data_IF_980064273919
#
_entry.id   IF_980064273919
#
_cell.length_a   1.000
_cell.length_b   1.000
_cell.length_c   1.000
_cell.angle_alpha   90.00
_cell.angle_beta   90.00
_cell.angle_gamma   90.00
#
_symmetry.space_group_name_H-M   'P 1'
#
loop_
_entity.id
_entity.type
_entity.pdbx_description
1 polymer ?
#
# COMPACT_ATOMS: atom_id res chain seq x y z
N UNK A 1 -47.28 35.86 -2.99
CA UNK A 1 -45.68 35.57 -4.06
C UNK A 1 -44.62 35.80 -3.43
N UNK A 2 -43.92 34.40 -1.96
CA UNK A 2 -43.11 35.07 -1.11
C UNK A 2 -41.99 33.75 -2.28
N UNK A 3 -40.73 34.19 -2.30
CA UNK A 3 -39.24 33.34 -2.38
C UNK A 3 -38.79 33.19 -1.44
N UNK A 4 -38.91 31.56 -1.34
CA UNK A 4 -38.07 31.28 -0.11
C UNK A 4 -36.53 30.80 -0.58
N UNK A 5 -35.60 32.04 -0.07
CA UNK A 5 -34.17 31.93 -0.93
C UNK A 5 -33.67 30.33 -0.41
N UNK A 6 -33.25 29.47 -0.80
CA UNK A 6 -32.65 28.41 0.35
C UNK A 6 -31.01 28.42 0.41
N UNK A 7 -30.73 28.62 1.58
CA UNK A 7 -29.13 28.78 2.07
C UNK A 7 -29.20 27.41 1.46
N UNK A 8 -28.40 26.45 0.74
CA UNK A 8 -27.34 25.90 0.44
C UNK A 8 -26.28 25.68 1.52
N UNK A 9 -26.11 24.58 2.45
CA UNK A 9 -25.45 24.86 3.50
C UNK A 9 -24.33 24.01 2.94
N UNK A 10 -23.37 24.11 2.36
CA UNK A 10 -22.08 23.59 2.44
C UNK A 10 -21.46 23.16 3.32
N UNK A 11 -21.39 22.17 3.59
CA UNK A 11 -20.76 21.10 4.38
C UNK A 11 -19.31 21.22 4.22
N UNK A 12 -18.26 22.55 4.83
CA UNK A 12 -17.29 22.12 4.85
C UNK A 12 -16.81 21.31 5.67
N UNK A 13 -16.24 20.12 5.28
CA UNK A 13 -15.96 19.05 5.66
C UNK A 13 -14.36 19.99 6.21
N UNK A 14 -13.86 20.32 7.06
CA UNK A 14 -12.50 20.54 7.94
C UNK A 14 -11.46 19.40 7.70
N UNK A 15 -11.04 19.67 6.70
CA UNK A 15 -9.74 18.86 6.99
C UNK A 15 -9.06 19.17 8.30
N UNK A 16 -9.28 18.03 9.24
CA UNK A 16 -8.54 18.29 10.70
C UNK A 16 -6.85 17.92 9.88
N UNK A 17 -6.43 19.14 9.78
CA UNK A 17 -4.82 19.00 9.65
C UNK A 17 -4.44 18.38 10.64
N UNK A 18 -3.33 17.00 10.33
CA UNK A 18 -2.53 16.08 11.55
C UNK A 18 -2.04 17.55 12.30
N UNK A 19 -2.37 17.51 13.57
CA UNK A 19 -1.38 18.36 14.49
C UNK A 19 -0.44 17.95 14.37
N UNK A 20 1.31 18.93 14.25
CA UNK A 20 1.93 18.76 14.18
C UNK A 20 2.66 18.43 15.81
N UNK A 21 3.03 17.16 15.55
CA UNK A 21 4.17 16.33 16.60
C UNK A 21 5.46 16.49 16.95
N UNK A 22 5.92 16.72 18.20
CA UNK A 22 7.66 16.91 18.24
C UNK A 22 7.98 15.10 18.39
N UNK A 23 8.37 14.62 18.00
CA UNK A 23 9.53 13.47 18.50
C UNK A 23 9.87 13.62 19.85
N UNK A 24 9.65 12.92 20.96
CA UNK A 24 10.22 13.17 22.29
C UNK A 24 11.19 12.42 22.54
N UNK A 25 11.16 11.15 21.83
CA UNK A 25 12.20 10.03 21.96
C UNK A 25 11.92 8.84 20.84
N UNK A 26 12.82 7.66 20.63
CA UNK A 26 12.70 6.62 20.17
C UNK A 26 13.52 5.25 20.72
N UNK A 27 13.29 4.15 20.40
CA UNK A 27 13.83 2.91 20.66
C UNK A 27 13.67 2.45 19.08
N UNK A 28 14.97 1.64 19.18
CA UNK A 28 15.59 0.99 18.36
C UNK A 28 16.43 -0.23 18.30
N UNK A 29 15.93 -0.99 17.43
CA UNK A 29 16.15 -2.65 17.56
C UNK A 29 16.73 -3.56 16.56
N UNK A 30 18.32 -4.05 16.42
CA UNK A 30 18.40 -4.97 15.46
C UNK A 30 17.84 -5.98 15.60
N UNK A 31 17.41 -6.97 14.37
CA UNK A 31 16.90 -8.13 14.46
C UNK A 31 15.71 -8.61 15.07
N UNK A 32 14.91 -7.62 15.20
CA UNK A 32 13.59 -7.43 16.24
C UNK A 32 12.85 -8.68 15.35
N UNK A 33 12.03 -9.73 16.21
CA UNK A 33 10.88 -10.24 15.57
C UNK A 33 10.98 -10.70 14.31
N UNK A 34 11.75 -10.92 13.46
CA UNK A 34 12.60 -11.51 11.70
C UNK A 34 12.67 -9.98 10.98
N UNK A 35 12.77 -9.32 11.67
CA UNK A 35 12.56 -7.97 10.83
C UNK A 35 13.91 -7.55 11.29
N UNK A 36 15.15 -6.78 9.89
CA UNK A 36 16.66 -6.25 10.23
C UNK A 36 16.48 -5.63 11.12
N UNK A 37 15.77 -4.36 10.73
CA UNK A 37 15.48 -2.92 11.61
C UNK A 37 14.15 -2.61 11.64
N UNK A 38 13.82 -2.02 13.13
CA UNK A 38 12.65 -1.95 13.95
C UNK A 38 13.20 -0.29 15.09
N UNK A 39 12.02 0.32 14.46
CA UNK A 39 12.51 1.42 15.33
C UNK A 39 11.41 2.12 15.73
N UNK A 40 10.65 2.98 16.75
CA UNK A 40 9.96 3.52 17.36
C UNK A 40 10.33 4.90 17.89
N UNK A 41 9.39 5.70 17.26
CA UNK A 41 9.58 7.22 17.55
C UNK A 41 7.93 7.45 18.58
N UNK A 42 8.51 8.05 19.40
CA UNK A 42 7.93 8.29 20.93
C UNK A 42 7.40 10.10 20.88
N UNK A 43 6.01 10.30 20.37
CA UNK A 43 5.79 11.91 20.02
C UNK A 43 5.73 12.82 21.61
N UNK A 44 6.17 14.08 21.56
CA UNK A 44 5.40 14.60 23.54
C UNK A 44 4.23 14.49 23.38
N UNK A 45 2.83 13.99 22.25
CA UNK A 45 1.51 13.99 22.62
C UNK A 45 1.10 12.62 23.28
N UNK A 46 2.54 11.31 23.46
CA UNK A 46 2.12 10.49 24.00
C UNK A 46 1.84 9.47 22.86
N UNK A 47 1.65 9.70 21.43
CA UNK A 47 1.63 9.17 20.14
C UNK A 47 3.20 8.25 19.69
N UNK A 48 2.71 6.76 19.29
CA UNK A 48 3.95 5.85 18.57
C UNK A 48 3.74 6.02 16.77
N UNK A 49 4.70 6.39 16.17
CA UNK A 49 5.33 5.69 14.86
C UNK A 49 6.14 4.97 14.61
N UNK A 50 5.58 3.52 14.67
CA UNK A 50 7.18 1.87 14.49
C UNK A 50 7.25 2.64 12.82
N UNK A 51 8.40 2.35 12.52
CA UNK A 51 9.75 1.82 11.00
C UNK A 51 9.53 0.50 11.31
N UNK A 52 10.07 0.16 9.52
CA UNK A 52 10.37 -1.73 10.07
C UNK A 52 11.15 -1.90 8.74
N UNK A 53 11.62 -2.52 8.78
CA UNK A 53 12.47 -2.57 7.23
C UNK A 53 11.85 -4.50 7.28
N UNK A 54 11.87 -4.82 6.21
CA UNK A 54 11.90 -6.51 5.80
C UNK A 54 12.14 -6.65 4.22
N UNK A 55 12.82 -7.98 4.29
CA UNK A 55 13.55 -8.90 3.11
C UNK A 55 11.93 -9.61 2.61
N UNK A 56 11.04 -9.42 3.38
CA UNK A 56 9.96 -10.83 2.61
C UNK A 56 9.62 -11.30 1.66
N UNK A 57 9.45 -12.38 0.85
CA UNK A 57 9.61 -13.20 -0.29
C UNK A 57 10.62 -12.09 -1.12
N UNK A 58 12.07 -11.64 -0.79
CA UNK A 58 13.08 -11.25 -1.98
C UNK A 58 12.65 -10.23 -2.26
N UNK A 59 11.59 -9.76 -1.42
CA UNK A 59 11.00 -7.80 -1.90
C UNK A 59 11.65 -7.07 -0.60
N UNK A 60 12.56 -5.84 -1.03
CA UNK A 60 12.95 -4.92 0.65
C UNK A 60 11.35 -4.30 0.63
N UNK A 61 10.77 -4.15 1.72
CA UNK A 61 9.93 -3.06 2.33
C UNK A 61 10.45 -2.06 3.40
N UNK A 62 10.13 -0.86 3.43
CA UNK A 62 9.71 -0.15 4.66
C UNK A 62 8.54 0.15 4.94
N UNK A 63 8.22 -0.64 6.07
CA UNK A 63 7.02 -0.28 6.52
C UNK A 63 6.75 0.64 7.61
N UNK A 64 5.38 1.80 7.49
CA UNK A 64 5.42 2.79 8.64
C UNK A 64 3.91 2.20 9.01
N UNK A 65 4.02 1.49 10.49
CA UNK A 65 3.06 1.07 11.30
C UNK A 65 2.33 2.71 12.35
N UNK A 66 1.47 3.29 11.69
CA UNK A 66 0.46 4.03 12.52
C UNK A 66 0.04 3.94 13.80
N UNK A 67 -0.17 3.94 14.96
CA UNK A 67 -1.02 3.74 16.05
C UNK A 67 -2.05 4.65 16.52
N UNK A 68 -2.56 4.38 17.63
CA UNK A 68 -2.87 5.54 18.36
C UNK A 68 -3.76 6.83 17.79
N UNK A 69 -4.10 6.55 16.47
CA UNK A 69 -5.08 7.43 15.54
C UNK A 69 -6.04 6.89 15.27
N UNK A 70 -7.14 6.21 16.31
CA UNK A 70 -8.54 5.64 16.05
C UNK A 70 -9.36 6.90 15.44
N UNK A 71 -9.06 7.78 15.66
CA UNK A 71 -10.29 8.63 15.43
C UNK A 71 -10.28 9.39 13.77
N UNK A 72 -8.89 9.18 13.66
CA UNK A 72 -8.81 9.27 12.13
C UNK A 72 -9.55 8.25 11.39
N UNK A 73 -9.04 6.75 11.86
CA UNK A 73 -9.70 5.53 11.37
C UNK A 73 -10.98 5.31 11.25
N UNK A 74 -11.90 5.44 12.24
CA UNK A 74 -13.13 5.55 12.64
C UNK A 74 -13.43 5.69 10.99
N UNK A 75 -13.23 7.35 10.24
CA UNK A 75 -13.71 7.75 9.04
C UNK A 75 -14.14 6.87 8.22
N UNK A 76 -13.58 5.59 8.02
CA UNK A 76 -13.93 4.60 7.21
C UNK A 76 -14.14 3.10 7.62
N UNK A 77 -14.94 3.41 8.23
CA UNK A 77 -16.30 2.93 9.11
C UNK A 77 -17.37 3.12 8.35
N UNK A 78 -18.14 1.84 8.35
CA UNK A 78 -19.59 2.43 8.06
C UNK A 78 -20.46 2.26 9.42
N UNK A 79 -21.67 2.53 10.20
CA UNK A 79 -22.44 2.46 10.56
C UNK A 79 -22.76 1.28 11.36
N UNK A 80 -22.87 -0.33 10.79
CA UNK A 80 -22.39 -1.74 11.02
C UNK A 80 -20.77 -2.12 10.80
N UNK A 81 -19.65 -1.43 11.07
CA UNK A 81 -18.49 -2.01 11.43
C UNK A 81 -17.79 -2.16 10.17
N UNK A 82 -18.32 -1.92 8.67
CA UNK A 82 -17.71 -2.50 7.92
C UNK A 82 -16.73 -1.51 7.43
N UNK A 83 -15.40 -1.63 7.42
CA UNK A 83 -14.53 -0.95 5.93
C UNK A 83 -14.60 -0.70 4.90
N UNK A 84 -14.30 0.49 4.96
CA UNK A 84 -14.49 0.83 3.31
C UNK A 84 -12.82 1.05 2.73
N UNK A 85 -12.26 -0.20 2.00
CA UNK A 85 -10.80 -0.52 1.81
C UNK A 85 -10.19 0.84 0.98
N UNK A 86 -10.74 0.75 -0.07
CA UNK A 86 -10.71 2.24 -1.36
C UNK A 86 -10.44 3.09 -0.73
N UNK A 87 -11.65 3.92 0.18
CA UNK A 87 -11.30 5.23 0.78
C UNK A 87 -10.32 5.31 1.61
N UNK A 88 -9.55 4.32 2.26
CA UNK A 88 -9.12 4.24 3.26
C UNK A 88 -7.61 4.43 2.67
N UNK A 89 -7.19 3.53 1.45
CA UNK A 89 -6.31 3.52 0.44
C UNK A 89 -6.07 5.19 -0.53
N UNK A 90 -7.37 5.29 -1.00
CA UNK A 90 -7.21 6.63 -1.54
C UNK A 90 -7.09 7.52 -0.85
N UNK A 91 -7.10 7.82 0.60
CA UNK A 91 -7.28 8.96 1.24
C UNK A 91 -5.66 8.76 1.65
N UNK A 92 -4.37 8.07 1.63
CA UNK A 92 -3.36 8.09 1.90
C UNK A 92 -2.12 7.17 1.04
N UNK A 93 -2.05 7.87 0.09
CA UNK A 93 -1.25 7.71 -1.14
C UNK A 93 0.35 7.81 -1.23
N UNK A 94 0.70 8.23 0.06
CA UNK A 94 2.10 8.23 -0.08
C UNK A 94 2.68 8.94 1.87
N UNK A 95 3.84 9.18 1.49
CA UNK A 95 5.14 10.11 2.90
C UNK A 95 5.71 11.15 2.24
N UNK A 96 5.77 11.80 2.90
CA UNK A 96 6.87 13.66 2.90
C UNK A 96 7.46 12.98 3.81
N UNK A 97 8.76 13.04 3.84
CA UNK A 97 9.96 13.16 4.95
C UNK A 97 11.27 14.14 3.79
N UNK A 98 11.24 15.10 5.06
CA UNK A 98 11.51 16.18 4.37
C UNK A 98 11.01 16.77 3.51
N UNK A 99 11.87 17.46 2.51
CA UNK A 99 11.24 17.86 0.76
C UNK A 99 10.69 16.81 -0.03
N UNK A 100 11.04 15.71 -0.03
CA UNK A 100 10.93 14.54 -0.56
C UNK A 100 9.76 14.40 -0.63
N UNK A 101 8.52 12.83 -1.30
CA UNK A 101 7.60 12.75 -1.11
C UNK A 101 7.66 11.40 -1.87
N UNK A 102 6.86 10.61 -1.31
CA UNK A 102 7.47 8.97 -2.28
C UNK A 102 5.23 8.78 -1.51
N UNK A 103 5.41 7.57 -2.65
CA UNK A 103 3.71 6.95 -2.59
C UNK A 103 4.23 5.53 -2.22
N UNK A 104 3.32 5.58 -1.52
CA UNK A 104 2.77 3.76 -0.57
C UNK A 104 2.80 2.70 -2.02
N UNK A 105 3.27 1.86 -1.65
CA UNK A 105 2.92 0.17 -2.48
C UNK A 105 1.69 -0.54 -2.18
N UNK A 106 1.69 -0.17 -0.83
CA UNK A 106 0.97 -1.01 -0.29
C UNK A 106 0.25 -0.36 1.17
N UNK A 107 -1.16 0.03 1.22
CA UNK A 107 -2.01 0.81 2.47
C UNK A 107 -2.89 -0.07 3.08
N UNK A 108 -2.85 -0.60 4.22
CA UNK A 108 -3.28 -1.43 5.17
C UNK A 108 -3.82 -1.17 6.23
N UNK A 109 -4.86 -1.37 7.15
CA UNK A 109 -5.61 -1.32 8.43
C UNK A 109 -5.79 -2.92 9.27
N UNK A 110 -4.80 -2.40 9.90
CA UNK A 110 -4.75 -3.65 11.57
C UNK A 110 -5.24 -3.25 12.21
N UNK A 111 -6.58 -4.38 12.56
CA UNK A 111 -7.48 -4.53 13.46
C UNK A 111 -7.46 -5.40 14.32
N UNK A 112 -7.58 -5.14 15.56
CA UNK A 112 -7.39 -6.64 16.45
C UNK A 112 -9.06 -6.91 16.86
N UNK A 113 -10.02 -6.39 16.44
CA UNK A 113 -11.34 -6.65 16.70
C UNK A 113 -12.49 -5.81 15.33
N UNK A 114 -13.12 -6.31 14.46
CA UNK A 114 -13.73 -5.58 14.12
C UNK A 114 -14.62 -4.78 14.39
N UNK A 115 -15.08 -4.39 15.65
CA UNK A 115 -16.10 -3.38 16.31
C UNK A 115 -15.32 -2.35 16.91
N UNK A 116 -14.31 -2.45 17.13
CA UNK A 116 -13.47 -2.01 18.44
C UNK A 116 -12.73 -0.60 17.35
N UNK A 117 -12.83 0.42 16.85
CA UNK A 117 -11.47 1.12 16.45
C UNK A 117 -10.93 1.73 17.57
N UNK A 118 -10.20 1.46 17.89
CA UNK A 118 -9.49 1.44 19.49
C UNK A 118 -8.14 2.24 19.26
N UNK A 119 -6.82 2.68 20.43
CA UNK A 119 -6.01 2.84 20.02
C UNK A 119 -4.86 2.07 19.70
N UNK A 120 -5.26 0.50 19.90
CA UNK A 120 -4.42 -0.68 18.62
C UNK A 120 -4.91 -0.10 17.26
N UNK A 121 -5.80 -0.36 17.11
CA UNK A 121 -5.91 -0.22 15.17
C UNK A 121 -4.68 0.70 14.96
N UNK A 122 -4.04 0.10 13.71
CA UNK A 122 -2.84 0.86 13.20
C UNK A 122 -3.38 0.99 11.74
N UNK A 123 -2.80 1.92 11.00
CA UNK A 123 -2.69 1.68 9.87
C UNK A 123 -1.18 1.66 9.73
N UNK A 124 -0.94 0.89 8.61
CA UNK A 124 0.19 0.04 7.89
C UNK A 124 0.73 0.59 6.71
N UNK A 125 1.64 1.23 5.96
CA UNK A 125 1.88 1.64 5.04
C UNK A 125 3.30 1.32 4.30
N UNK A 126 3.66 0.93 3.44
CA UNK A 126 4.92 0.04 2.58
C UNK A 126 5.10 1.26 2.08
N UNK A 127 6.66 1.30 1.53
CA UNK A 127 7.13 2.05 0.80
C UNK A 127 8.03 0.38 -0.04
N UNK A 128 8.06 -0.11 -1.21
CA UNK A 128 8.46 -1.36 -1.59
C UNK A 128 9.61 -1.14 -2.67
N UNK A 129 10.24 -2.41 -2.78
CA UNK A 129 11.52 -2.54 -4.00
C UNK A 129 12.98 -1.79 -3.14
N UNK A 130 14.09 -2.10 -3.60
CA UNK A 130 15.22 -1.93 -2.69
C UNK A 130 15.83 -0.36 -3.36
N UNK A 131 15.35 -0.29 -4.41
CA UNK A 131 15.97 1.63 -4.93
C UNK A 131 14.73 2.60 -4.26
N UNK A 132 13.41 2.08 -4.00
CA UNK A 132 12.36 3.28 -3.60
C UNK A 132 12.91 3.38 -1.87
N UNK A 133 13.23 2.02 -1.23
CA UNK A 133 13.32 1.80 0.43
C UNK A 133 15.00 2.76 0.61
N UNK A 134 15.31 2.66 -0.87
CA UNK A 134 17.22 3.30 -0.20
C UNK A 134 16.68 4.86 -0.40
N UNK A 135 15.72 5.51 -1.28
CA UNK A 135 15.66 6.74 -1.56
C UNK A 135 14.64 7.42 -0.55
N UNK A 136 13.62 6.95 0.02
CA UNK A 136 13.48 6.80 1.77
C UNK A 136 14.18 6.99 2.63
N UNK A 137 15.34 6.33 2.80
CA UNK A 137 15.81 6.34 3.36
C UNK A 137 16.65 7.28 3.78
N UNK A 138 17.44 8.21 2.24
CA UNK A 138 18.38 9.31 2.37
C UNK A 138 17.23 10.06 2.63
N UNK A 139 16.57 10.31 1.95
CA UNK A 139 15.50 11.26 2.80
C UNK A 139 15.03 11.49 4.62
N UNK A 140 15.39 10.62 5.04
CA UNK A 140 15.42 10.78 5.82
C UNK A 140 16.60 11.03 7.27
N UNK A 141 17.67 11.17 6.25
CA UNK A 141 18.55 12.32 6.76
C UNK A 141 18.10 13.61 7.33
N UNK A 142 16.99 14.17 6.95
CA UNK A 142 16.41 15.65 6.55
C UNK A 142 14.80 15.26 7.71
N UNK A 143 14.66 16.42 8.41
CA UNK A 143 13.80 16.55 9.46
C UNK A 143 12.19 16.20 8.39
N UNK A 144 11.64 16.15 9.47
CA UNK A 144 10.32 15.71 8.93
C UNK A 144 9.62 14.56 8.47
N UNK A 145 8.44 13.70 9.11
CA UNK A 145 7.77 12.59 8.39
C UNK A 145 6.08 13.47 8.31
N UNK A 146 5.70 13.52 7.09
CA UNK A 146 4.12 13.72 6.95
C UNK A 146 3.06 12.31 6.40
N UNK A 147 2.28 11.98 7.00
CA UNK A 147 1.26 11.03 5.95
C UNK A 147 0.09 12.27 5.95
N UNK A 148 -0.45 12.49 4.83
CA UNK A 148 -1.00 14.27 5.01
C UNK A 148 -2.67 13.55 5.96
N UNK A 149 -2.90 14.21 6.62
CA UNK A 149 -4.36 14.05 7.04
C UNK A 149 -4.04 12.88 8.50
N UNK A 150 -3.13 12.25 8.50
CA UNK A 150 -2.74 11.05 9.40
C UNK A 150 -1.70 11.67 10.79
N UNK A 151 -0.45 11.58 10.42
CA UNK A 151 0.60 11.97 10.95
C UNK A 151 1.68 13.44 10.57
N UNK A 152 2.16 14.02 11.47
CA UNK A 152 2.77 15.01 10.77
C UNK A 152 4.14 14.70 12.33
N UNK A 153 5.41 14.65 12.03
CA UNK A 153 6.32 14.56 13.06
C UNK A 153 7.34 15.66 12.19
N UNK A 154 7.79 16.05 13.75
CA UNK A 154 9.25 17.00 13.58
C UNK A 154 9.98 16.12 14.76
N UNK A 155 11.95 16.54 14.44
CA UNK A 155 12.83 15.67 15.22
C UNK A 155 12.49 14.27 14.87
N UNK A 156 12.52 14.04 13.54
CA UNK A 156 13.02 12.81 13.09
C UNK A 156 14.50 12.04 13.08
N UNK A 157 14.99 12.89 12.40
CA UNK A 157 16.06 12.61 11.67
C UNK A 157 17.46 12.35 12.77
N UNK A 158 17.75 12.61 13.98
CA UNK A 158 18.43 12.02 14.70
C UNK A 158 17.89 10.86 15.58
N UNK A 159 16.61 10.56 15.48
CA UNK A 159 16.35 9.53 16.40
C UNK A 159 16.54 8.59 14.87
N UNK A 160 16.02 8.72 13.92
CA UNK A 160 16.54 7.42 12.63
C UNK A 160 17.69 7.81 12.24
N UNK A 161 18.63 7.84 12.88
CA UNK A 161 20.36 7.99 12.28
C UNK A 161 20.41 6.39 12.33
N UNK A 162 20.08 6.00 13.99
CA UNK A 162 20.59 4.76 13.77
C UNK A 162 19.95 3.39 13.09
N UNK A 163 18.06 3.67 12.43
CA UNK A 163 17.22 3.11 12.10
C UNK A 163 17.95 2.50 10.68
N UNK A 164 18.57 3.79 10.12
CA UNK A 164 19.23 4.25 8.90
C UNK A 164 20.38 3.83 8.64
N UNK A 165 21.25 3.66 9.28
CA UNK A 165 22.63 3.00 9.21
C UNK A 165 22.54 1.45 8.91
N UNK A 166 21.54 0.76 9.93
CA UNK A 166 21.17 -0.02 9.91
C UNK A 166 20.48 -0.99 8.77
N UNK A 167 19.64 -0.02 8.22
CA UNK A 167 18.83 -0.22 7.21
C UNK A 167 19.46 -0.51 6.02
N UNK A 168 20.80 0.46 5.66
CA UNK A 168 21.88 0.32 4.78
C UNK A 168 22.53 -1.04 4.79
N UNK A 169 22.65 -0.98 6.00
CA UNK A 169 23.59 -2.53 6.09
C UNK A 169 22.86 -3.52 5.62
N UNK A 170 21.83 -4.00 6.28
CA UNK A 170 21.08 -4.85 5.72
C UNK A 170 20.83 -5.11 4.54
N UNK A 171 20.94 -4.46 3.80
CA UNK A 171 20.38 -4.19 2.33
C UNK A 171 21.30 -4.29 1.31
N UNK A 172 22.90 -4.27 2.61
CA UNK A 172 24.28 -4.48 1.83
C UNK A 172 24.41 -3.33 0.93
N UNK A 173 24.30 -2.32 1.55
CA UNK A 173 24.35 -0.83 0.69
C UNK A 173 25.15 -0.05 1.42
N UNK A 174 25.42 1.16 0.73
CA UNK A 174 26.30 2.08 1.70
C UNK A 174 25.54 3.44 1.94
N UNK A 175 25.65 4.04 2.84
CA UNK A 175 24.46 5.70 3.23
C UNK A 175 25.05 6.48 1.73
N UNK A 176 24.08 6.66 1.43
CA UNK A 176 24.41 7.70 0.07
C UNK A 176 24.44 7.00 -1.45
N UNK A 177 24.54 5.37 -1.46
CA UNK A 177 24.46 4.55 -2.58
C UNK A 177 23.54 4.87 -3.43
N UNK A 178 23.71 5.14 -4.69
CA UNK A 178 22.70 5.19 -5.94
C UNK A 178 22.22 3.97 -6.46
N UNK A 179 21.14 3.50 -5.72
CA UNK A 179 20.39 2.37 -6.12
C UNK A 179 19.84 2.31 -7.75
N UNK A 180 20.28 1.90 -8.54
CA UNK A 180 19.81 2.09 -9.81
C UNK A 180 18.04 1.24 -10.01
N UNK A 181 17.01 1.88 -10.60
CA UNK A 181 15.65 1.44 -10.92
C UNK A 181 15.29 0.03 -11.42
N UNK A 182 15.16 -0.92 -10.71
CA UNK A 182 14.43 -1.91 -10.91
C UNK A 182 13.69 -1.75 -11.95
N UNK A 183 13.07 -1.26 -13.43
CA UNK A 183 12.48 -1.54 -13.82
C UNK A 183 10.97 -2.23 -14.16
N UNK A 184 11.57 -3.41 -13.78
CA UNK A 184 11.11 -4.70 -14.13
C UNK A 184 10.34 -5.15 -12.86
N UNK A 185 10.77 -4.75 -11.57
CA UNK A 185 10.11 -4.69 -10.09
C UNK A 185 9.14 -3.69 -10.33
N UNK A 186 8.98 -2.70 -10.94
CA UNK A 186 8.30 -1.54 -10.87
C UNK A 186 7.25 -1.85 -11.54
N UNK A 187 7.66 -2.54 -13.05
CA UNK A 187 6.35 -3.00 -13.88
C UNK A 187 5.31 -4.09 -12.79
N UNK A 188 6.25 -4.80 -12.59
CA UNK A 188 5.92 -6.10 -11.26
C UNK A 188 4.73 -5.46 -10.20
N UNK A 189 5.11 -4.25 -9.54
CA UNK A 189 4.27 -3.69 -8.69
C UNK A 189 2.70 -3.68 -9.13
N UNK A 190 3.16 -2.75 -10.25
CA UNK A 190 2.18 -2.44 -11.11
C UNK A 190 0.98 -2.95 -11.31
N UNK A 191 1.65 -4.19 -12.31
CA UNK A 191 0.99 -5.41 -12.19
C UNK A 191 -0.11 -6.20 -11.71
N UNK A 192 0.81 -6.42 -10.12
CA UNK A 192 -0.32 -6.95 -9.24
C UNK A 192 -1.30 -6.44 -8.77
N UNK A 193 -1.11 -5.12 -8.32
CA UNK A 193 -2.45 -3.88 -8.16
C UNK A 193 -3.59 -3.63 -9.20
N UNK A 194 -3.36 -3.83 -10.45
CA UNK A 194 -4.15 -3.69 -12.06
C UNK A 194 -4.95 -5.64 -11.84
N UNK A 195 -3.93 -6.02 -11.67
CA UNK A 195 -4.23 -7.82 -11.56
C UNK A 195 -6.06 -7.77 -10.89
N UNK A 196 -5.43 -7.68 -9.60
CA UNK A 196 -5.86 -8.07 -8.27
C UNK A 196 -7.19 -7.15 -8.82
N UNK A 197 -7.29 -5.67 -9.37
CA UNK A 197 -8.42 -5.05 -9.59
C UNK A 197 -8.79 -6.23 -11.02
N UNK A 198 -8.53 -6.25 -11.90
CA UNK A 198 -8.97 -7.08 -12.89
C UNK A 198 -9.76 -8.26 -12.69
N UNK A 199 -9.26 -9.40 -11.56
CA UNK A 199 -10.02 -10.63 -11.16
C UNK A 199 -11.49 -9.91 -10.72
N UNK A 200 -11.35 -9.02 -9.87
CA UNK A 200 -12.19 -8.40 -9.02
C UNK A 200 -13.79 -7.69 -9.91
N UNK A 201 -13.40 -7.33 -10.99
CA UNK A 201 -14.02 -6.91 -11.80
C UNK A 201 -14.86 -7.94 -12.88
N UNK A 202 -13.83 -9.07 -13.23
CA UNK A 202 -14.23 -9.90 -14.42
C UNK A 202 -15.50 -10.85 -12.59
N UNK A 203 -15.23 -10.68 -11.63
CA UNK A 203 -16.08 -11.64 -10.77
C UNK A 203 -17.28 -10.53 -10.56
N UNK A 204 -17.59 -9.70 -10.41
CA UNK A 204 -18.25 -8.13 -10.24
C UNK A 204 -19.00 -9.04 -11.44
N UNK A 205 -18.75 -8.78 -12.91
CA UNK A 205 -19.38 -9.01 -13.83
C UNK A 205 -19.88 -10.04 -14.21
N UNK A 206 -19.33 -11.34 -13.69
CA UNK A 206 -20.08 -12.74 -13.50
C UNK A 206 -21.19 -12.57 -12.70
N UNK A 207 -20.73 -12.51 -11.30
CA UNK A 207 -22.16 -12.41 -10.02
C UNK A 207 -23.19 -11.16 -10.79
N UNK A 208 -23.26 -9.90 -11.79
CA UNK A 208 -24.23 -9.21 -12.42
C UNK A 208 -24.67 -9.61 -13.92
N UNK A 209 -24.02 -11.22 -13.97
CA UNK A 209 -24.53 -12.13 -15.18
C UNK A 209 -24.18 -11.30 -16.57
N UNK A 210 -23.47 -10.61 -16.59
CA UNK A 210 -22.88 -10.11 -17.51
C UNK A 210 -21.95 -10.54 -18.53
N UNK A 211 -20.96 -11.36 -18.24
CA UNK A 211 -20.12 -11.83 -18.98
C UNK A 211 -19.69 -13.49 -17.66
N UNK A 212 -19.29 -14.05 -18.22
CA UNK A 212 -18.38 -15.27 -17.75
C UNK A 212 -17.15 -14.82 -17.08
N UNK A 213 -16.83 -15.15 -15.72
CA UNK A 213 -15.34 -15.74 -15.27
C UNK A 213 -14.65 -16.72 -16.08
N UNK A 214 -13.02 -16.01 -16.61
CA UNK A 214 -12.62 -16.87 -17.73
C UNK A 214 -11.30 -17.34 -16.89
N UNK A 215 -11.20 -18.52 -16.31
CA UNK A 215 -10.18 -19.10 -15.40
C UNK A 215 -9.23 -19.13 -16.71
N UNK A 216 -8.83 -19.73 -17.61
CA UNK A 216 -8.39 -20.09 -18.56
C UNK A 216 -7.30 -18.99 -18.88
N UNK A 217 -8.32 -17.40 -19.09
CA UNK A 217 -7.70 -16.33 -19.52
C UNK A 217 -6.70 -15.65 -18.22
N UNK A 218 -6.98 -15.85 -16.92
CA UNK A 218 -6.83 -15.47 -15.64
C UNK A 218 -5.23 -16.00 -15.66
N UNK A 219 -5.39 -17.78 -15.91
CA UNK A 219 -3.80 -18.66 -15.84
C UNK A 219 -3.21 -18.47 -17.02
N UNK A 220 -3.61 -18.18 -18.51
CA UNK A 220 -2.37 -17.23 -19.48
C UNK A 220 -2.30 -15.87 -18.50
N UNK A 221 -2.66 -15.37 -17.92
CA UNK A 221 -2.01 -13.82 -17.78
C UNK A 221 -0.93 -14.06 -16.44
N UNK A 222 -1.29 -15.12 -15.94
CA UNK A 222 -0.20 -15.36 -14.86
C UNK A 222 0.46 -15.98 -15.08
N UNK A 223 0.99 -17.14 -16.18
CA UNK A 223 1.63 -17.44 -16.87
C UNK A 223 2.58 -16.10 -17.84
N UNK A 224 2.02 -15.82 -18.80
CA UNK A 224 2.80 -14.42 -19.14
C UNK A 224 3.57 -13.76 -18.18
N UNK A 225 2.67 -12.85 -17.14
CA UNK A 225 3.50 -12.14 -15.72
C UNK A 225 4.38 -12.92 -15.53
N UNK A 226 4.54 -14.24 -15.27
CA UNK A 226 5.95 -15.11 -14.37
C UNK A 226 7.17 -14.90 -15.07
N UNK A 227 6.80 -15.15 -16.76
CA UNK A 227 8.09 -15.30 -17.30
C UNK A 227 8.53 -13.75 -17.83
N UNK A 228 7.55 -12.80 -17.52
CA UNK A 228 7.72 -11.61 -18.10
C UNK A 228 8.56 -10.59 -16.74
N UNK A 229 8.34 -11.48 -15.71
CA UNK A 229 9.08 -10.73 -14.38
C UNK A 229 9.93 -11.39 -13.99
N UNK A 230 10.37 -12.31 -14.83
CA UNK A 230 11.15 -13.45 -13.97
C UNK A 230 11.85 -14.16 -14.93
N UNK A 231 12.60 -13.66 -16.75
CA UNK A 231 13.25 -13.97 -17.35
C UNK A 231 13.97 -15.09 -17.12
N UNK A 232 14.43 -16.13 -18.51
CA UNK A 232 15.59 -16.55 -18.16
C UNK A 232 15.34 -18.21 -17.74
N UNK A 233 16.29 -18.70 -17.93
CA UNK A 233 16.24 -20.46 -18.04
C UNK A 233 16.14 -20.90 -16.40
N UNK A 234 17.07 -20.25 -15.76
CA UNK A 234 17.52 -19.92 -14.41
C UNK A 234 16.92 -20.21 -13.02
N UNK A 235 15.57 -18.72 -13.66
CA UNK A 235 14.50 -18.24 -12.80
C UNK A 235 12.81 -19.08 -12.45
N UNK A 236 13.22 -20.63 -13.43
CA UNK A 236 12.44 -21.61 -12.78
C UNK A 236 11.25 -21.57 -11.55
N UNK A 237 12.18 -21.60 -10.77
CA UNK A 237 11.70 -21.54 -9.12
C UNK A 237 11.33 -20.14 -8.93
N UNK A 238 11.50 -18.91 -9.08
CA UNK A 238 10.61 -17.75 -8.76
C UNK A 238 9.62 -17.93 -9.90
N UNK A 239 9.51 -18.27 -10.61
CA UNK A 239 8.16 -18.08 -11.53
C UNK A 239 7.40 -19.22 -11.09
N UNK A 240 7.60 -20.44 -10.50
CA UNK A 240 7.02 -21.26 -9.97
C UNK A 240 5.86 -20.67 -8.63
N UNK A 241 6.86 -20.61 -7.50
CA UNK A 241 6.66 -19.20 -6.80
C UNK A 241 5.64 -17.92 -6.75
N UNK A 242 5.82 -17.52 -7.95
CA UNK A 242 5.22 -16.21 -8.35
C UNK A 242 3.82 -16.56 -9.10
N UNK A 243 3.60 -17.58 -9.77
CA UNK A 243 2.34 -18.11 -10.25
C UNK A 243 1.51 -18.75 -8.86
N UNK A 244 2.29 -19.11 -7.75
CA UNK A 244 1.39 -19.54 -6.70
C UNK A 244 0.88 -18.51 -5.37
N UNK A 245 1.94 -17.66 -6.26
CA UNK A 245 1.58 -16.32 -5.04
C UNK A 245 0.46 -15.40 -5.67
N UNK A 246 0.05 -15.76 -7.12
CA UNK A 246 -0.65 -15.04 -7.87
C UNK A 246 -1.99 -15.39 -7.86
N UNK A 247 -2.36 -17.27 -7.83
CA UNK A 247 -2.94 -18.14 -7.64
C UNK A 247 -3.82 -17.95 -5.70
N UNK A 248 -2.80 -17.69 -5.39
CA UNK A 248 -3.37 -17.53 -3.71
C UNK A 248 -4.10 -16.12 -3.53
N UNK A 249 -3.96 -15.44 -4.11
CA UNK A 249 -4.76 -14.08 -3.94
C UNK A 249 -6.67 -13.96 -5.19
N UNK A 250 -6.52 -15.17 -5.44
CA UNK A 250 -7.42 -15.10 -6.74
C UNK A 250 -9.04 -15.47 -5.81
N UNK A 251 -9.07 -16.20 -5.06
CA UNK A 251 -10.42 -16.68 -4.23
C UNK A 251 -10.94 -15.23 -3.22
N UNK A 252 -9.45 -14.51 -3.16
CA UNK A 252 -10.36 -12.92 -1.92
C UNK A 252 -10.59 -12.08 -3.31
N UNK A 253 -10.05 -11.74 -4.21
CA UNK A 253 -10.21 -10.75 -5.52
C UNK A 253 -11.97 -11.34 -5.64
N UNK A 254 -12.25 -12.92 -6.27
CA UNK A 254 -13.60 -13.49 -6.65
C UNK A 254 -14.37 -12.53 -5.66
N UNK A 255 -14.11 -13.37 -4.69
CA UNK A 255 -15.21 -12.62 -3.17
C UNK A 255 -14.86 -11.09 -3.49
N UNK A 256 -14.31 -10.43 -3.40
CA UNK A 256 -14.06 -8.98 -3.09
C UNK A 256 -15.57 -8.23 -4.57
N UNK A 257 -15.12 -9.10 -5.65
CA UNK A 257 -16.11 -8.34 -6.39
C UNK A 257 -17.55 -8.89 -6.58
N UNK A 258 -18.09 -10.08 -6.14
CA UNK A 258 -19.22 -10.40 -5.49
C UNK A 258 -19.85 -9.79 -4.50
N UNK A 259 -18.56 -9.07 -3.56
CA UNK A 259 -19.57 -8.17 -2.73
C UNK A 259 -20.06 -6.61 -3.39
N UNK A 260 -18.91 -5.98 -4.13
CA UNK A 260 -19.16 -4.80 -5.00
C UNK A 260 -20.41 -5.26 -5.91
N UNK A 261 -20.68 -5.84 -6.57
CA UNK A 261 -21.74 -6.39 -6.74
C UNK A 261 -23.32 -6.24 -6.17
N UNK A 262 -23.03 -6.41 -5.18
CA UNK A 262 -24.15 -6.21 -4.21
C UNK A 262 -24.04 -5.14 -3.35
N UNK A 263 -23.69 -4.40 -3.07
CA UNK A 263 -22.81 -2.87 -2.68
C UNK A 263 -22.88 -1.61 -3.67
N UNK A 264 -22.40 -2.01 -4.24
CA UNK A 264 -21.88 -0.71 -5.64
C UNK A 264 -23.10 -1.22 -6.69
N UNK A 265 -23.31 -2.34 -7.00
CA UNK A 265 -24.39 -2.79 -7.91
C UNK A 265 -23.46 -2.97 -9.11
N UNK A 266 -24.64 -3.04 -10.20
CA UNK A 266 -23.93 -4.00 -11.76
C UNK A 266 -24.22 -2.93 -12.53
N UNK A 267 -23.59 -1.70 -12.70
CA UNK A 267 -23.71 -0.70 -13.45
C UNK A 267 -22.43 -1.36 -14.34
N UNK A 268 -22.32 -1.30 -15.52
CA UNK A 268 -20.91 -1.41 -16.27
C UNK A 268 -19.97 -2.11 -15.71
N UNK A 269 -20.64 -3.05 -14.74
CA UNK A 269 -19.05 -4.31 -14.69
C UNK A 269 -18.90 -5.33 -16.03
N UNK A 270 -19.27 -5.43 -17.37
CA UNK A 270 -19.37 -5.70 -17.95
C UNK A 270 -17.94 -5.41 -18.68
N UNK A 271 -18.14 -3.51 -18.74
CA UNK A 271 -17.47 -2.84 -19.37
C UNK A 271 -16.13 -2.32 -18.51
N UNK A 272 -16.18 -2.67 -16.92
CA UNK A 272 -15.18 -2.60 -16.42
C UNK A 272 -14.39 -3.62 -16.30
N UNK A 273 -14.83 -4.68 -16.32
CA UNK A 273 -14.00 -6.24 -16.53
C UNK A 273 -12.92 -6.11 -17.78
N UNK A 274 -13.92 -5.68 -19.10
CA UNK A 274 -12.99 -5.24 -20.08
C UNK A 274 -11.67 -4.32 -20.32
N UNK A 275 -11.94 -3.15 -19.21
CA UNK A 275 -11.14 -2.01 -19.68
C UNK A 275 -10.11 -2.30 -18.55
N UNK A 276 -10.46 -3.22 -17.24
CA UNK A 276 -9.58 -3.53 -16.34
C UNK A 276 -8.35 -4.30 -17.03
N UNK A 277 -8.58 -5.06 -17.66
CA UNK A 277 -7.61 -5.67 -18.64
C UNK A 277 -6.48 -5.26 -18.87
N UNK A 278 -6.75 -4.09 -19.65
CA UNK A 278 -5.87 -3.13 -20.36
C UNK A 278 -4.28 -3.30 -19.53
N UNK A 279 -4.63 -2.04 -18.18
CA UNK A 279 -3.09 -1.63 -17.66
C UNK A 279 -2.29 -3.28 -17.04
N UNK A 280 -3.14 -4.44 -17.33
CA UNK A 280 -2.82 -5.82 -16.39
C UNK A 280 -1.63 -6.18 -17.89
N UNK A 281 -2.24 -5.94 -19.06
CA UNK A 281 -1.70 -6.47 -20.23
C UNK A 281 -0.14 -5.65 -20.85
N UNK A 282 -0.49 -4.24 -20.30
CA UNK A 282 0.38 -3.37 -20.77
C UNK A 282 1.88 -3.66 -19.38
N UNK A 283 1.54 -3.62 -18.56
CA UNK A 283 2.67 -3.99 -17.38
C UNK A 283 3.24 -5.07 -18.09
N UNK A 284 2.93 -6.46 -18.09
CA UNK A 284 3.73 -7.29 -18.59
C UNK A 284 4.05 -7.38 -19.67
N UNK A 285 3.53 -6.54 -21.14
CA UNK A 285 4.04 -6.50 -22.25
C UNK A 285 5.56 -5.16 -22.02
N UNK A 286 5.54 -4.05 -21.01
CA UNK A 286 6.68 -3.47 -20.53
C UNK A 286 7.86 -3.92 -20.09
N UNK A 287 7.63 -5.03 -19.26
CA UNK A 287 8.01 -5.88 -18.63
C UNK A 287 8.99 -6.63 -19.42
N UNK A 288 8.07 -7.18 -20.58
CA UNK A 288 8.93 -8.58 -21.16
C UNK A 288 9.78 -7.81 -22.82
N UNK A 289 9.80 -6.15 -22.48
CA UNK A 289 10.97 -5.23 -23.84
C UNK A 289 12.10 -4.56 -22.72
N UNK A 290 12.51 -5.26 -21.61
CA UNK A 290 13.33 -5.03 -20.37
C UNK A 290 15.03 -5.73 -21.11
N UNK A 291 14.71 -6.60 -21.70
CA UNK A 291 15.94 -7.40 -22.23
C UNK A 291 17.54 -6.82 -21.88
#
# INVERSE_FOLDING_TARGET
>A
MIRQIGLSAILIVSAEAAVGEIVAGGEFYEDRSGYPCFATLNTDAGKSVTLQLSDYKDVWSLTFIISDRASVYRRFFDSRGLRDEGAFEDAFEGVRIGECSFDFNDTSLFEVRRQDVDEKTAGIFSVDEQHNVARVLEAMADDGIEIEGLVSLDGTATVLSEFRSCSYAAMRLQEGERVETDFRAEYRMIFEGVFENWVTSMAQAEHCLATRFDDDAVSEVIDAAADAFYPGILNVRKRSEYRENLDGLLPMAKLSGMVDAETEGCLMAGRLADVSRMPVDRAIEEAAKLD
#
